data_IF_246007464493
#
_entry.id   IF_246007464493
#
_cell.length_a   1.000
_cell.length_b   1.000
_cell.length_c   1.000
_cell.angle_alpha   90.00
_cell.angle_beta   90.00
_cell.angle_gamma   90.00
#
_symmetry.space_group_name_H-M   'P 1'
#
loop_
_entity.id
_entity.type
_entity.pdbx_description
1 polymer ?
#
# COMPACT_ATOMS: atom_id res chain seq x y z
N UNK A 1 28.60 -2.81 -25.98
CA UNK A 1 27.65 -4.07 -26.66
C UNK A 1 26.97 -3.98 -24.99
N UNK A 2 25.43 -3.95 -25.51
CA UNK A 2 24.47 -4.36 -24.49
C UNK A 2 24.72 -5.60 -23.69
N UNK A 3 24.47 -5.22 -22.27
CA UNK A 3 24.70 -6.66 -21.13
C UNK A 3 23.50 -7.27 -21.39
N UNK A 4 22.58 -8.16 -21.91
CA UNK A 4 21.58 -9.12 -21.45
C UNK A 4 21.14 -9.25 -20.43
N UNK A 5 19.56 -8.31 -19.93
CA UNK A 5 19.40 -8.78 -18.28
C UNK A 5 18.61 -10.33 -18.19
N UNK A 6 18.62 -10.79 -17.23
CA UNK A 6 17.86 -12.31 -16.71
C UNK A 6 16.70 -11.94 -17.42
N UNK A 7 16.20 -10.62 -17.36
CA UNK A 7 14.55 -10.76 -18.13
C UNK A 7 14.77 -10.52 -19.58
N UNK A 8 16.05 -10.74 -20.61
CA UNK A 8 15.79 -10.90 -21.81
C UNK A 8 16.42 -12.00 -21.94
N UNK A 9 17.02 -12.43 -21.30
CA UNK A 9 17.10 -14.05 -21.66
C UNK A 9 16.17 -15.41 -21.23
N UNK A 10 15.04 -14.37 -20.53
CA UNK A 10 13.71 -15.28 -20.45
C UNK A 10 12.74 -15.49 -21.19
N UNK A 11 12.32 -14.17 -21.90
CA UNK A 11 11.80 -13.43 -22.87
C UNK A 11 12.22 -13.51 -24.23
N UNK A 12 13.54 -14.02 -24.15
CA UNK A 12 14.01 -14.50 -26.08
C UNK A 12 13.35 -16.30 -26.42
N UNK A 13 12.92 -16.20 -28.00
CA UNK A 13 12.11 -16.71 -28.66
C UNK A 13 13.02 -17.03 -29.64
N UNK A 14 13.29 -18.56 -30.18
CA UNK A 14 13.82 -18.78 -31.49
C UNK A 14 13.02 -18.88 -32.49
N UNK A 15 13.63 -18.93 -33.80
CA UNK A 15 12.59 -19.02 -35.04
C UNK A 15 13.02 -20.45 -34.70
N UNK A 16 11.40 -21.32 -35.18
CA UNK A 16 11.82 -22.94 -36.00
C UNK A 16 11.67 -22.78 -37.37
N UNK A 17 12.31 -23.96 -37.71
CA UNK A 17 12.97 -23.88 -38.94
C UNK A 17 11.31 -24.61 -39.72
N UNK A 18 10.98 -24.07 -41.12
CA UNK A 18 9.89 -24.88 -41.47
C UNK A 18 9.90 -25.91 -42.50
N UNK A 19 10.25 -27.32 -42.53
CA UNK A 19 10.67 -28.34 -42.90
C UNK A 19 11.20 -29.08 -41.71
N UNK A 20 11.93 -28.93 -40.52
CA UNK A 20 12.01 -29.93 -39.76
C UNK A 20 11.77 -29.33 -38.22
N UNK A 21 11.09 -30.56 -37.32
CA UNK A 21 11.20 -30.23 -36.21
C UNK A 21 12.60 -29.48 -35.29
N UNK A 22 12.71 -28.03 -35.37
CA UNK A 22 13.89 -27.84 -34.63
C UNK A 22 13.88 -26.17 -34.66
N UNK A 23 14.77 -25.75 -33.65
CA UNK A 23 15.09 -24.39 -33.79
C UNK A 23 16.21 -24.04 -34.70
N UNK A 24 16.58 -23.32 -35.29
CA UNK A 24 18.11 -22.71 -35.78
C UNK A 24 19.12 -22.73 -34.89
N UNK A 25 19.94 -23.80 -35.48
CA UNK A 25 20.96 -24.03 -34.93
C UNK A 25 22.19 -22.75 -34.35
N UNK A 26 22.46 -22.14 -35.68
CA UNK A 26 23.19 -21.04 -35.80
C UNK A 26 22.55 -20.00 -34.52
N UNK A 27 21.33 -19.60 -34.73
CA UNK A 27 20.88 -18.80 -34.00
C UNK A 27 20.93 -18.84 -32.59
N UNK A 28 21.01 -20.16 -32.10
CA UNK A 28 20.85 -20.85 -30.84
C UNK A 28 21.97 -20.42 -29.88
N UNK A 29 23.11 -20.99 -30.88
CA UNK A 29 24.66 -20.74 -30.49
C UNK A 29 25.31 -19.28 -30.67
N UNK A 30 24.99 -18.32 -31.53
CA UNK A 30 25.03 -16.90 -30.97
C UNK A 30 24.49 -16.32 -30.35
N UNK A 31 23.13 -17.00 -29.75
CA UNK A 31 22.36 -16.17 -28.37
C UNK A 31 23.39 -16.75 -27.28
N UNK A 32 23.79 -17.90 -27.62
CA UNK A 32 24.67 -18.98 -26.17
C UNK A 32 26.00 -18.20 -25.99
N UNK A 33 26.39 -17.91 -26.99
CA UNK A 33 27.89 -16.96 -26.87
C UNK A 33 27.47 -15.42 -26.31
N UNK A 34 26.62 -15.13 -26.56
CA UNK A 34 26.41 -13.69 -26.41
C UNK A 34 25.59 -13.54 -24.36
N UNK A 35 25.25 -14.49 -24.39
CA UNK A 35 25.24 -15.02 -22.64
C UNK A 35 26.56 -15.49 -22.12
N UNK A 36 27.44 -16.10 -22.70
CA UNK A 36 28.75 -16.55 -21.89
C UNK A 36 29.12 -15.02 -21.71
N UNK A 37 29.12 -14.65 -22.76
CA UNK A 37 30.07 -13.19 -22.95
C UNK A 37 29.47 -12.46 -21.59
N UNK A 38 28.33 -12.45 -21.80
CA UNK A 38 27.02 -11.50 -20.58
C UNK A 38 27.73 -12.05 -19.12
N UNK A 39 27.62 -13.27 -18.88
CA UNK A 39 27.87 -13.90 -17.36
C UNK A 39 29.17 -13.72 -17.39
N UNK A 40 30.38 -13.86 -18.05
CA UNK A 40 32.00 -13.55 -17.91
C UNK A 40 31.84 -11.71 -17.90
N UNK A 41 31.78 -10.97 -18.36
CA UNK A 41 31.66 -9.29 -18.28
C UNK A 41 30.46 -9.39 -16.53
N UNK A 42 29.65 -10.09 -16.57
CA UNK A 42 28.46 -9.66 -15.17
C UNK A 42 29.73 -10.33 -14.06
N UNK A 43 30.72 -11.40 -14.20
CA UNK A 43 31.55 -11.92 -13.36
C UNK A 43 32.80 -11.08 -12.94
N UNK A 44 33.32 -10.84 -13.74
CA UNK A 44 34.25 -9.72 -13.92
C UNK A 44 33.58 -8.28 -13.15
N UNK A 45 32.36 -7.97 -13.26
CA UNK A 45 32.09 -6.59 -12.92
C UNK A 45 31.58 -6.61 -11.07
N UNK A 46 31.17 -8.04 -10.93
CA UNK A 46 31.10 -8.67 -9.65
C UNK A 46 32.10 -8.99 -8.95
N UNK A 47 33.12 -9.16 -9.25
CA UNK A 47 34.69 -9.51 -8.49
C UNK A 47 35.53 -7.68 -8.69
N UNK A 48 35.22 -6.79 -9.50
CA UNK A 48 35.59 -5.55 -9.42
C UNK A 48 34.59 -4.75 -8.47
N UNK A 49 33.44 -4.79 -8.40
CA UNK A 49 32.36 -3.93 -7.17
C UNK A 49 32.12 -4.94 -6.03
N UNK A 50 31.96 -5.97 -5.84
CA UNK A 50 31.71 -6.66 -4.33
C UNK A 50 32.31 -6.23 -3.45
N UNK A 51 31.51 -5.75 -1.96
CA UNK A 51 32.70 -5.71 -0.68
C UNK A 51 33.11 -6.98 -0.15
N UNK A 52 34.27 -7.74 -0.39
CA UNK A 52 34.86 -8.14 0.87
C UNK A 52 34.64 -9.79 0.35
N UNK A 53 34.49 -10.72 -0.60
CA UNK A 53 35.07 -12.01 -0.24
C UNK A 53 36.53 -12.21 0.13
N UNK A 54 36.64 -12.02 1.50
CA UNK A 54 37.86 -12.87 2.73
C UNK A 54 37.20 -13.23 3.24
N UNK A 55 36.94 -14.68 3.24
CA UNK A 55 38.10 -15.44 3.81
C UNK A 55 38.46 -16.89 3.37
N UNK A 56 38.46 -17.09 1.97
CA UNK A 56 38.85 -18.01 1.05
C UNK A 56 40.77 -18.15 1.17
N UNK A 57 40.74 -17.14 0.82
CA UNK A 57 42.10 -16.91 0.52
C UNK A 57 43.42 -16.92 1.80
N UNK A 58 42.90 -16.47 2.64
CA UNK A 58 43.16 -16.74 4.02
C UNK A 58 42.99 -18.24 5.02
N UNK A 59 41.78 -18.91 4.65
CA UNK A 59 41.69 -20.35 4.97
C UNK A 59 42.93 -21.42 4.34
N UNK A 60 42.60 -20.51 2.47
CA UNK A 60 43.78 -21.75 2.14
C UNK A 60 45.62 -21.34 2.45
N UNK A 61 45.83 -20.20 2.82
CA UNK A 61 46.75 -19.73 3.10
C UNK A 61 46.91 -20.79 4.35
N UNK A 62 46.32 -20.60 5.34
CA UNK A 62 45.99 -21.13 6.31
C UNK A 62 46.56 -22.86 6.47
N UNK A 63 45.63 -23.37 5.43
CA UNK A 63 45.88 -24.71 5.36
C UNK A 63 47.08 -25.08 5.01
N UNK A 64 48.13 -24.05 3.79
CA UNK A 64 49.09 -24.51 3.31
C UNK A 64 50.18 -24.33 4.20
N UNK A 65 50.09 -23.56 5.03
CA UNK A 65 51.00 -23.12 6.13
C UNK A 65 50.90 -24.34 6.85
N UNK A 66 49.73 -25.07 7.02
CA UNK A 66 49.25 -26.49 7.82
C UNK A 66 49.53 -27.47 7.44
N UNK A 67 50.09 -27.43 6.03
CA UNK A 67 50.63 -28.50 4.99
C UNK A 67 52.10 -28.59 5.11
N UNK A 68 52.68 -27.87 5.11
CA UNK A 68 53.85 -27.08 5.30
C UNK A 68 54.52 -27.42 6.71
N UNK A 69 53.33 -27.14 8.13
CA UNK A 69 53.90 -27.56 9.33
C UNK A 69 53.41 -29.14 9.15
N UNK A 70 52.77 -29.85 8.82
CA UNK A 70 53.07 -31.03 9.00
C UNK A 70 53.57 -31.80 8.27
N UNK A 71 54.30 -31.27 7.03
CA UNK A 71 55.30 -31.83 6.28
C UNK A 71 57.01 -31.95 7.15
N UNK A 72 57.20 -30.74 7.92
CA UNK A 72 57.98 -30.64 8.57
C UNK A 72 58.15 -31.69 10.16
N UNK A 73 56.72 -31.48 10.56
CA UNK A 73 56.75 -32.53 11.64
C UNK A 73 56.86 -33.89 10.69
N UNK A 74 56.50 -34.43 9.83
CA UNK A 74 56.74 -36.19 9.06
C UNK A 74 58.44 -36.23 8.55
N UNK A 75 59.14 -35.00 8.49
CA UNK A 75 60.05 -34.85 8.15
C UNK A 75 61.07 -35.21 9.32
N UNK A 76 60.41 -34.44 10.27
CA UNK A 76 61.16 -34.44 12.15
C UNK A 76 60.82 -35.94 12.25
N UNK A 77 59.62 -36.60 12.17
CA UNK A 77 59.09 -37.57 13.00
C UNK A 77 59.84 -38.64 11.96
N UNK A 78 60.16 -38.41 10.89
CA UNK A 78 61.30 -39.90 10.14
C UNK A 78 62.74 -40.02 10.69
N UNK A 79 63.46 -38.49 10.73
CA UNK A 79 64.54 -38.30 11.41
C UNK A 79 64.83 -38.72 12.54
N UNK A 80 63.35 -38.48 13.40
CA UNK A 80 63.38 -39.52 14.99
C UNK A 80 63.28 -40.66 14.35
N UNK A 81 62.70 -41.34 13.78
CA UNK A 81 62.58 -42.70 13.72
C UNK A 81 64.20 -43.32 13.07
N UNK A 82 64.96 -42.62 12.04
CA UNK A 82 66.06 -42.88 11.84
C UNK A 82 67.10 -42.97 12.84
N UNK A 83 66.57 -42.04 13.47
CA UNK A 83 68.00 -41.72 14.74
C UNK A 83 67.79 -42.97 15.94
N UNK A 84 66.45 -43.38 16.21
CA UNK A 84 65.97 -44.09 16.72
C UNK A 84 65.99 -45.77 16.48
N UNK A 85 65.94 -46.28 15.23
CA UNK A 85 66.81 -47.08 14.14
C UNK A 85 68.20 -46.91 14.52
N UNK A 86 68.86 -46.22 14.68
CA UNK A 86 70.26 -45.95 14.89
C UNK A 86 70.84 -46.22 16.07
N UNK A 87 69.96 -45.80 17.44
CA UNK A 87 69.91 -45.97 18.55
C UNK A 87 70.08 -47.56 19.14
N UNK A 88 68.56 -47.95 18.52
CA UNK A 88 68.72 -49.44 18.24
C UNK A 88 69.99 -50.52 17.94
N UNK A 89 70.58 -49.82 17.06
CA UNK A 89 71.65 -50.58 16.28
C UNK A 89 72.77 -50.59 17.07
N UNK A 90 73.10 -49.61 18.39
CA UNK A 90 74.08 -49.05 19.07
C UNK A 90 73.96 -49.55 20.56
N UNK A 91 72.84 -50.22 20.96
CA UNK A 91 72.37 -50.72 22.16
C UNK A 91 73.38 -51.75 22.65
N UNK A 92 74.53 -51.49 23.20
CA UNK A 92 75.82 -52.23 23.75
C UNK A 92 76.79 -51.32 24.64
N UNK A 93 76.31 -50.21 24.71
CA UNK A 93 77.55 -49.94 25.80
C UNK A 93 76.50 -49.00 26.99
N UNK A 94 76.95 -48.80 28.02
CA UNK A 94 76.65 -48.03 29.33
C UNK A 94 76.39 -46.60 29.14
N UNK A 95 76.42 -46.20 28.33
CA UNK A 95 76.52 -44.54 27.94
C UNK A 95 75.25 -44.26 27.16
N UNK A 96 74.29 -45.21 26.93
CA UNK A 96 72.98 -44.91 26.05
C UNK A 96 71.96 -45.06 27.11
N UNK A 97 72.08 -45.05 28.64
CA UNK A 97 71.22 -44.71 29.46
C UNK A 97 71.64 -43.28 30.23
N UNK A 98 72.31 -42.67 30.19
CA UNK A 98 72.61 -40.80 30.02
C UNK A 98 72.05 -40.02 28.95
N UNK A 99 72.00 -40.66 27.78
CA UNK A 99 71.50 -40.07 26.88
C UNK A 99 70.18 -40.35 26.57
N UNK A 100 69.82 -41.43 26.80
CA UNK A 100 68.13 -41.59 27.38
C UNK A 100 67.11 -40.71 27.89
N UNK A 101 68.13 -40.44 28.86
CA UNK A 101 67.87 -39.72 30.30
C UNK A 101 67.67 -38.35 29.61
N UNK A 102 68.44 -37.81 29.55
CA UNK A 102 69.06 -36.49 28.69
C UNK A 102 67.72 -36.08 27.40
N UNK A 103 67.12 -36.91 26.61
CA UNK A 103 66.34 -36.58 25.90
C UNK A 103 64.82 -37.23 26.34
N UNK A 104 64.97 -37.63 27.03
CA UNK A 104 63.39 -37.91 27.81
C UNK A 104 62.95 -36.58 28.43
N UNK A 105 64.12 -35.62 29.20
CA UNK A 105 63.84 -34.83 30.14
C UNK A 105 63.78 -33.90 29.42
N UNK A 106 64.77 -33.62 27.92
CA UNK A 106 64.45 -32.37 27.07
C UNK A 106 62.58 -32.89 26.26
N UNK A 107 61.83 -34.14 26.29
CA UNK A 107 60.57 -33.98 25.53
C UNK A 107 59.41 -33.92 26.82
N UNK A 108 60.09 -33.92 27.82
CA UNK A 108 58.97 -33.36 29.17
C UNK A 108 59.13 -31.71 29.01
N UNK A 109 60.77 -31.33 28.83
CA UNK A 109 60.15 -29.59 28.67
C UNK A 109 59.51 -29.20 27.76
N UNK A 110 59.69 -30.05 26.30
CA UNK A 110 58.45 -29.43 25.37
C UNK A 110 57.32 -29.81 25.91
N UNK A 111 56.85 -31.04 26.15
CA UNK A 111 55.56 -30.98 26.59
C UNK A 111 55.00 -30.02 27.59
N UNK A 112 56.03 -29.64 28.50
CA UNK A 112 55.98 -28.32 29.39
C UNK A 112 55.82 -27.54 28.72
N UNK A 113 56.41 -26.93 27.70
CA UNK A 113 56.21 -25.64 27.29
C UNK A 113 55.23 -26.29 26.15
N UNK A 114 54.91 -27.08 25.93
CA UNK A 114 53.38 -27.10 24.96
C UNK A 114 51.69 -27.38 25.34
N UNK A 115 52.36 -27.89 27.38
CA UNK A 115 50.89 -27.56 27.63
C UNK A 115 50.60 -25.76 28.58
N UNK A 116 52.06 -25.12 28.35
CA UNK A 116 51.91 -23.59 28.82
C UNK A 116 51.77 -22.93 27.56
N UNK A 117 51.85 -22.92 26.60
CA UNK A 117 51.47 -22.66 25.27
C UNK A 117 49.66 -22.60 24.84
N UNK A 118 49.43 -24.09 25.63
CA UNK A 118 47.88 -24.18 25.21
C UNK A 118 46.99 -23.47 26.72
N UNK A 119 47.79 -23.61 27.82
CA UNK A 119 46.80 -23.07 28.62
C UNK A 119 46.66 -21.30 28.18
N UNK A 120 48.10 -20.84 28.14
CA UNK A 120 48.36 -19.21 27.28
C UNK A 120 46.86 -19.14 26.44
N UNK A 121 46.75 -19.84 25.67
CA UNK A 121 45.60 -20.00 24.59
C UNK A 121 44.24 -19.79 24.65
N UNK A 122 44.21 -21.22 26.04
CA UNK A 122 42.65 -20.82 26.81
C UNK A 122 42.27 -19.81 27.33
N UNK A 123 43.27 -19.02 27.59
CA UNK A 123 42.99 -17.81 28.66
C UNK A 123 42.52 -16.98 27.54
N UNK A 124 43.38 -16.49 26.45
CA UNK A 124 43.14 -15.94 25.81
C UNK A 124 41.89 -16.16 24.64
N UNK A 125 41.34 -17.31 24.63
CA UNK A 125 39.76 -17.75 24.41
C UNK A 125 38.68 -17.01 25.25
N UNK A 126 39.25 -17.23 26.57
CA UNK A 126 37.90 -17.25 27.34
C UNK A 126 38.10 -15.63 27.75
N UNK A 127 39.08 -14.82 27.41
CA UNK A 127 38.86 -13.38 27.34
C UNK A 127 38.08 -12.84 26.09
N UNK A 128 38.09 -13.54 24.81
CA UNK A 128 37.54 -13.24 23.80
C UNK A 128 36.14 -13.63 23.83
N UNK A 129 35.88 -14.48 24.43
CA UNK A 129 34.26 -15.19 24.68
C UNK A 129 34.17 -14.12 25.98
N UNK A 130 34.53 -13.75 27.06
CA UNK A 130 33.75 -12.46 27.92
C UNK A 130 33.83 -11.67 26.81
N UNK A 131 34.42 -10.58 26.26
CA UNK A 131 34.18 -9.94 25.24
C UNK A 131 33.72 -9.93 24.31
N UNK A 132 32.95 -11.12 23.64
CA UNK A 132 31.98 -11.30 22.96
C UNK A 132 30.54 -11.54 23.87
N UNK A 133 30.85 -11.78 25.01
CA UNK A 133 29.63 -11.44 25.79
C UNK A 133 28.90 -10.22 26.18
N UNK A 134 30.22 -9.36 26.40
CA UNK A 134 29.88 -8.30 26.70
C UNK A 134 29.30 -7.49 25.51
N UNK A 135 29.65 -7.96 24.23
CA UNK A 135 29.31 -7.27 23.30
C UNK A 135 27.79 -7.28 23.02
N UNK A 136 27.23 -8.63 23.39
CA UNK A 136 25.83 -9.33 22.79
C UNK A 136 24.95 -8.53 24.02
N UNK A 137 25.22 -8.48 25.26
CA UNK A 137 24.64 -7.99 26.10
C UNK A 137 24.74 -6.15 25.84
N UNK A 138 25.67 -5.28 25.32
CA UNK A 138 25.28 -3.87 24.65
C UNK A 138 24.36 -3.75 23.65
N UNK A 139 24.43 -5.08 22.66
CA UNK A 139 23.81 -4.79 21.46
C UNK A 139 22.51 -5.36 22.17
N UNK A 140 22.42 -5.94 22.67
CA UNK A 140 20.63 -6.10 23.19
C UNK A 140 20.34 -5.15 23.61
N UNK A 141 21.07 -4.25 24.46
CA UNK A 141 20.51 -2.95 25.29
C UNK A 141 19.89 -2.12 24.28
N UNK A 142 21.31 -1.93 23.11
CA UNK A 142 20.65 -0.91 22.20
C UNK A 142 19.56 -0.98 21.09
N UNK A 143 19.21 -2.73 21.17
CA UNK A 143 18.19 -2.59 20.33
C UNK A 143 16.65 -3.01 21.13
N UNK A 144 17.04 -3.24 22.43
CA UNK A 144 15.63 -2.99 23.50
C UNK A 144 15.51 -1.30 23.08
N UNK A 145 16.46 -0.33 23.20
CA UNK A 145 16.65 1.06 23.45
C UNK A 145 15.66 1.73 22.01
N UNK A 146 15.98 0.91 20.65
CA UNK A 146 15.71 1.43 19.55
C UNK A 146 14.77 0.71 19.37
N UNK A 147 13.97 -0.22 19.85
CA UNK A 147 12.23 -1.27 19.64
C UNK A 147 11.72 -0.05 20.75
N UNK A 148 11.94 1.04 21.87
CA UNK A 148 10.87 1.58 22.22
C UNK A 148 10.96 2.83 21.73
N UNK A 149 12.42 3.46 20.82
CA UNK A 149 11.86 4.47 20.33
C UNK A 149 11.10 4.52 18.70
N UNK A 150 10.86 3.37 18.27
CA UNK A 150 10.29 3.10 17.28
C UNK A 150 8.63 2.88 17.49
N UNK A 151 8.58 2.62 18.49
CA UNK A 151 7.06 2.36 19.05
C UNK A 151 6.91 3.74 19.42
N UNK A 152 7.41 4.55 20.31
CA UNK A 152 6.65 5.81 20.68
C UNK A 152 6.96 6.66 19.33
N UNK A 153 7.51 6.86 18.51
CA UNK A 153 7.09 6.77 16.75
C UNK A 153 6.40 6.50 16.35
N UNK A 154 5.66 5.16 16.43
CA UNK A 154 4.26 4.99 16.08
C UNK A 154 3.49 5.35 16.98
N UNK A 155 3.42 5.64 17.84
CA UNK A 155 2.59 6.27 18.44
C UNK A 155 1.90 7.63 18.30
N UNK A 156 2.85 8.51 17.91
CA UNK A 156 2.88 9.67 17.46
C UNK A 156 2.14 9.82 16.28
N UNK A 157 2.59 9.00 15.52
CA UNK A 157 2.19 8.86 13.88
C UNK A 157 0.73 8.55 14.16
N UNK A 158 0.06 7.49 14.86
CA UNK A 158 -1.11 7.05 14.94
C UNK A 158 -2.26 8.38 15.66
N UNK A 159 -1.64 9.16 16.44
CA UNK A 159 -2.21 10.37 16.98
C UNK A 159 -2.50 11.38 16.34
N UNK A 160 -1.35 11.78 15.35
CA UNK A 160 -1.80 12.59 14.41
C UNK A 160 -2.19 12.32 13.24
N UNK A 161 -2.43 11.07 13.01
CA UNK A 161 -3.20 11.14 11.85
C UNK A 161 -4.84 11.03 12.37
N UNK A 162 -4.93 10.31 13.64
CA UNK A 162 -6.26 10.59 14.32
C UNK A 162 -7.04 12.52 14.25
N UNK A 163 -5.85 13.12 14.75
CA UNK A 163 -6.09 14.59 14.10
C UNK A 163 -6.71 15.00 13.13
N UNK A 164 -5.97 14.37 12.07
CA UNK A 164 -5.99 14.42 10.37
C UNK A 164 -7.11 14.09 9.74
N UNK A 165 -7.97 13.12 10.70
CA UNK A 165 -9.09 12.91 10.47
C UNK A 165 -10.28 13.52 10.83
N UNK A 166 -9.93 14.08 12.32
CA UNK A 166 -10.90 14.99 12.94
C UNK A 166 -10.88 16.27 12.24
N UNK A 167 -9.96 16.63 11.47
CA UNK A 167 -9.93 18.35 10.91
C UNK A 167 -10.44 17.82 9.49
N UNK A 168 -10.53 16.83 9.24
CA UNK A 168 -11.00 16.44 8.03
C UNK A 168 -12.65 16.76 7.88
N UNK A 169 -13.34 15.92 8.69
CA UNK A 169 -14.74 16.00 9.42
C UNK A 169 -15.11 16.91 9.86
N UNK A 170 -14.34 17.89 10.38
CA UNK A 170 -14.46 19.31 10.46
C UNK A 170 -14.72 20.24 8.77
N UNK A 171 -13.78 19.61 8.32
CA UNK A 171 -13.95 20.59 6.90
C UNK A 171 -15.03 20.49 6.19
N UNK A 172 -15.73 18.83 6.05
CA UNK A 172 -16.73 18.37 5.53
C UNK A 172 -17.90 19.26 6.46
N UNK A 173 -18.26 19.18 7.90
CA UNK A 173 -19.44 20.05 7.98
C UNK A 173 -19.39 21.52 7.93
N UNK A 174 -18.23 22.07 7.93
CA UNK A 174 -18.00 23.88 7.19
C UNK A 174 -18.57 23.75 5.69
N UNK A 175 -18.05 23.00 5.29
CA UNK A 175 -18.57 23.10 3.91
C UNK A 175 -20.11 22.94 3.60
N UNK A 176 -20.44 21.98 4.15
CA UNK A 176 -22.08 21.57 4.08
C UNK A 176 -22.51 23.03 4.74
N UNK A 177 -22.25 23.64 6.35
CA UNK A 177 -22.68 24.89 6.43
C UNK A 177 -22.80 25.78 5.48
N UNK A 178 -21.62 25.99 4.52
CA UNK A 178 -21.58 27.10 3.55
C UNK A 178 -22.17 26.59 2.03
N UNK A 179 -22.49 25.61 2.13
CA UNK A 179 -23.78 25.14 0.85
C UNK A 179 -24.85 25.63 1.72
N UNK A 180 -25.35 25.28 2.64
CA UNK A 180 -26.69 25.15 3.06
C UNK A 180 -27.00 27.40 3.41
N UNK A 181 -25.76 27.74 3.48
CA UNK A 181 -25.95 29.18 3.99
C UNK A 181 -26.06 29.86 2.29
N UNK A 182 -24.72 28.82 1.38
CA UNK A 182 -25.34 29.91 0.10
C UNK A 182 -26.86 29.43 -0.35
N UNK A 183 -27.27 28.61 -0.18
CA UNK A 183 -29.29 28.09 -0.49
C UNK A 183 -29.87 29.03 0.12
N UNK A 184 -29.15 30.10 1.10
CA UNK A 184 -30.52 30.56 1.78
C UNK A 184 -30.20 32.26 1.39
N UNK A 185 -28.92 32.07 1.38
CA UNK A 185 -28.67 33.61 0.36
C UNK A 185 -29.61 33.92 -0.86
N UNK A 186 -29.65 32.70 -1.60
CA UNK A 186 -30.27 32.61 -3.14
C UNK A 186 -32.00 32.35 -2.76
N UNK A 187 -32.23 31.98 -1.73
CA UNK A 187 -33.65 32.22 -1.43
C UNK A 187 -34.16 33.87 -0.56
N UNK A 188 -33.60 34.30 0.17
CA UNK A 188 -33.60 35.63 0.53
C UNK A 188 -32.89 37.08 -1.01
N UNK A 189 -32.37 36.43 -1.69
CA UNK A 189 -32.01 37.04 -2.59
C UNK A 189 -33.13 37.24 -3.32
N UNK A 190 -33.38 36.09 -3.71
CA UNK A 190 -35.15 35.81 -4.91
C UNK A 190 -35.85 36.69 -3.89
N UNK A 191 -36.34 36.70 -2.58
CA UNK A 191 -37.42 37.09 -1.74
C UNK A 191 -37.09 38.92 -2.09
N UNK A 192 -36.00 39.49 -1.68
CA UNK A 192 -35.51 40.58 -1.97
C UNK A 192 -35.61 41.34 -3.69
N UNK A 193 -35.40 40.16 -4.22
CA UNK A 193 -35.97 40.77 -5.92
C UNK A 193 -37.37 40.95 -5.54
N UNK A 194 -38.09 39.99 -5.42
CA UNK A 194 -39.68 39.87 -5.22
C UNK A 194 -40.10 41.75 -4.60
N UNK A 195 -39.97 41.67 -3.76
CA UNK A 195 -40.10 42.87 -2.73
C UNK A 195 -38.98 44.16 -2.94
N UNK A 196 -38.79 44.42 -4.60
CA UNK A 196 -37.62 45.66 -4.38
C UNK A 196 -38.74 46.82 -4.09
N UNK A 197 -38.39 47.29 -2.96
CA UNK A 197 -38.53 48.84 -2.61
C UNK A 197 -38.38 48.97 -1.16
N UNK A 198 -37.53 47.79 0.03
CA UNK A 198 -37.76 47.83 1.55
C UNK A 198 -36.39 48.22 2.05
N UNK A 199 -36.08 49.12 3.04
CA UNK A 199 -35.22 50.04 3.66
C UNK A 199 -34.35 48.77 4.43
N UNK A 200 -35.13 47.72 4.94
CA UNK A 200 -34.23 46.53 5.58
C UNK A 200 -33.86 45.66 4.52
N UNK A 201 -34.09 45.78 3.55
CA UNK A 201 -33.58 44.80 2.77
C UNK A 201 -31.76 44.83 2.53
N UNK A 202 -31.95 46.30 2.51
CA UNK A 202 -30.37 47.04 2.49
C UNK A 202 -29.41 46.67 3.22
N UNK A 203 -29.92 46.78 4.65
CA UNK A 203 -29.11 46.32 5.92
C UNK A 203 -29.15 45.43 5.59
N UNK A 204 -29.93 44.22 5.78
CA UNK A 204 -29.56 42.91 5.90
C UNK A 204 -28.91 42.23 4.78
N UNK A 205 -28.74 42.82 3.29
CA UNK A 205 -27.59 42.57 2.68
C UNK A 205 -26.08 43.34 2.54
N UNK A 206 -25.65 43.89 3.42
CA UNK A 206 -24.66 44.59 4.56
C UNK A 206 -24.40 43.61 5.17
N UNK A 207 -25.19 43.49 5.83
CA UNK A 207 -24.79 42.09 7.55
C UNK A 207 -24.81 40.60 6.81
N UNK A 208 -25.30 40.26 5.01
CA UNK A 208 -24.85 38.89 5.02
C UNK A 208 -23.34 39.36 4.45
N UNK A 209 -23.14 40.23 3.84
CA UNK A 209 -21.40 40.86 2.99
C UNK A 209 -20.51 40.11 3.98
N UNK A 210 -20.73 41.24 5.09
CA UNK A 210 -19.68 41.31 6.22
C UNK A 210 -19.37 39.51 6.72
N UNK A 211 -20.75 38.72 6.97
CA UNK A 211 -20.99 37.08 7.04
C UNK A 211 -19.84 36.68 5.98
N UNK A 212 -20.45 36.64 4.96
CA UNK A 212 -19.30 36.23 4.10
C UNK A 212 -17.65 36.74 4.02
N UNK A 213 -16.91 37.58 4.46
CA UNK A 213 -16.08 38.08 4.55
C UNK A 213 -15.51 37.29 5.58
N UNK A 214 -16.11 37.64 6.56
CA UNK A 214 -15.79 36.62 7.53
C UNK A 214 -15.38 34.93 7.67
N UNK A 215 -16.13 34.37 6.67
CA UNK A 215 -16.98 32.83 6.04
C UNK A 215 -15.21 32.63 5.08
N UNK A 216 -14.86 33.81 4.57
CA UNK A 216 -13.67 33.66 3.65
C UNK A 216 -12.50 33.80 4.34
N UNK A 217 -12.54 35.24 5.65
CA UNK A 217 -11.10 35.20 6.31
C UNK A 217 -10.89 33.77 7.11
N UNK A 218 -12.10 33.14 7.52
CA UNK A 218 -11.74 31.82 8.37
C UNK A 218 -11.38 30.50 7.03
N UNK A 219 -11.91 30.59 5.93
CA UNK A 219 -11.39 29.88 5.19
C UNK A 219 -10.00 29.98 4.69
N UNK A 220 -9.88 31.48 4.26
CA UNK A 220 -8.22 31.22 4.26
C UNK A 220 -7.20 31.11 5.21
N UNK A 221 -7.87 30.84 6.77
CA UNK A 221 -7.25 30.95 7.75
C UNK A 221 -6.86 29.11 7.93
N UNK A 222 -7.87 28.54 7.58
CA UNK A 222 -8.02 27.11 7.78
C UNK A 222 -7.40 26.51 6.28
N UNK A 223 -7.49 27.34 4.93
CA UNK A 223 -6.59 26.75 3.74
C UNK A 223 -4.99 26.49 4.56
N UNK A 224 -4.60 28.03 5.27
CA UNK A 224 -3.29 27.91 6.02
C UNK A 224 -2.91 26.94 6.44
N UNK A 225 -3.80 26.45 8.19
CA UNK A 225 -3.97 25.31 8.38
C UNK A 225 -3.80 24.02 7.86
N UNK A 226 -4.34 24.26 6.64
CA UNK A 226 -4.07 22.86 5.96
C UNK A 226 -3.19 22.73 4.78
N UNK A 227 -2.76 23.50 4.97
CA UNK A 227 -1.14 24.19 4.17
C UNK A 227 0.12 23.14 5.50
N UNK A 228 -0.06 24.03 6.65
CA UNK A 228 1.04 23.07 7.59
C UNK A 228 0.37 21.51 7.82
N UNK A 229 -1.00 21.17 7.62
CA UNK A 229 -1.23 19.91 8.00
C UNK A 229 -0.65 18.83 7.06
N UNK A 230 -0.53 20.05 5.78
CA UNK A 230 0.03 18.96 4.58
C UNK A 230 1.43 18.79 4.60
N UNK A 231 2.16 20.22 5.14
CA UNK A 231 3.83 19.93 5.41
C UNK A 231 3.90 19.04 6.48
N UNK A 232 3.51 19.00 7.53
CA UNK A 232 3.67 17.85 8.93
C UNK A 232 3.28 16.41 7.96
N UNK A 233 2.50 16.44 7.39
CA UNK A 233 2.73 15.06 6.34
C UNK A 233 3.29 14.64 5.96
N UNK A 234 4.22 15.65 5.14
CA UNK A 234 5.37 15.01 4.65
C UNK A 234 6.28 14.90 5.43
N UNK A 235 6.62 15.64 6.31
CA UNK A 235 7.73 15.31 7.61
C UNK A 235 7.13 13.62 8.00
N UNK A 236 6.00 13.79 8.16
CA UNK A 236 5.70 12.36 8.72
C UNK A 236 6.00 10.69 7.83
N UNK A 237 5.60 11.20 6.21
CA UNK A 237 6.22 10.28 5.29
C UNK A 237 7.63 9.81 5.26
N UNK A 238 8.82 11.18 5.50
CA UNK A 238 9.97 10.92 5.39
C UNK A 238 10.30 10.39 7.38
N UNK A 239 9.62 10.23 8.11
CA UNK A 239 9.59 9.50 9.44
C UNK A 239 9.24 8.36 9.15
N UNK A 240 8.25 8.08 8.30
CA UNK A 240 8.42 6.68 8.32
C UNK A 240 9.36 5.93 7.73
N UNK A 241 9.89 6.43 6.42
CA UNK A 241 10.95 5.95 5.73
C UNK A 241 12.13 5.62 6.52
N UNK A 242 12.29 6.66 7.90
CA UNK A 242 13.20 5.84 8.76
C UNK A 242 13.41 4.98 9.78
N UNK A 243 11.82 5.06 10.33
CA UNK A 243 11.14 3.88 11.18
C UNK A 243 11.43 2.59 10.09
N UNK A 244 11.42 2.66 9.11
CA UNK A 244 11.92 1.19 7.90
C UNK A 244 12.79 0.62 8.17
N UNK A 245 13.53 2.10 7.83
CA UNK A 245 15.48 2.14 7.74
C UNK A 245 15.83 1.15 9.25
N UNK A 246 15.60 1.69 10.05
CA UNK A 246 15.93 1.55 11.51
C UNK A 246 15.26 0.11 11.78
N UNK A 247 14.13 -0.22 11.28
CA UNK A 247 13.83 -1.97 11.18
C UNK A 247 14.85 -2.69 10.52
N UNK A 248 15.29 -2.26 9.39
CA UNK A 248 16.21 -2.80 8.79
C UNK A 248 17.61 -3.25 9.55
N UNK A 249 17.53 -2.34 10.04
CA UNK A 249 19.29 -2.03 10.95
C UNK A 249 18.69 -2.83 12.68
N UNK A 250 17.65 -3.11 13.13
CA UNK A 250 17.22 -3.84 14.33
C UNK A 250 17.49 -5.20 14.35
N UNK A 251 16.97 -5.76 12.53
CA UNK A 251 16.85 -7.27 12.35
C UNK A 251 18.08 -7.75 11.90
N UNK A 252 18.87 -6.60 11.12
CA UNK A 252 21.02 -7.18 11.13
C UNK A 252 21.09 -7.28 12.27
N UNK A 253 20.51 -6.86 12.89
CA UNK A 253 21.63 -6.72 14.43
C UNK A 253 20.61 -8.28 15.39
N UNK A 254 20.06 -8.40 15.36
CA UNK A 254 19.71 -9.47 15.94
C UNK A 254 19.87 -10.57 15.28
N UNK A 255 20.46 -10.40 13.91
CA UNK A 255 21.03 -11.94 12.93
C UNK A 255 22.70 -12.08 13.39
N UNK A 256 23.04 -10.68 13.64
CA UNK A 256 24.97 -10.91 14.38
C UNK A 256 24.66 -11.24 15.86
N UNK A 257 24.06 -11.00 16.39
CA UNK A 257 23.40 -11.90 17.57
C UNK A 257 23.38 -13.20 17.86
N UNK A 258 22.85 -13.92 16.94
CA UNK A 258 22.44 -15.12 16.55
C UNK A 258 23.69 -15.69 15.98
N UNK A 259 24.20 -15.51 15.25
CA UNK A 259 25.12 -15.80 14.77
C UNK A 259 26.76 -15.95 15.65
N UNK A 260 26.63 -14.77 16.54
CA UNK A 260 27.69 -14.91 17.53
C UNK A 260 27.29 -15.78 18.99
N UNK A 261 25.71 -16.32 19.29
CA UNK A 261 25.70 -17.47 19.93
C UNK A 261 25.58 -18.93 19.55
N UNK A 262 25.38 -19.25 18.35
CA UNK A 262 25.89 -20.39 17.43
C UNK A 262 27.39 -20.83 17.38
N UNK A 263 28.45 -19.38 17.60
CA UNK A 263 29.64 -19.60 17.78
C UNK A 263 30.09 -19.91 18.92
N UNK A 264 29.89 -19.78 19.73
CA UNK A 264 29.76 -19.91 20.87
C UNK A 264 29.26 -21.70 21.80
N UNK A 265 28.35 -22.20 21.37
CA UNK A 265 27.91 -23.37 21.77
C UNK A 265 28.73 -24.30 20.81
N UNK A 266 29.75 -23.78 20.05
CA UNK A 266 30.49 -25.32 19.64
C UNK A 266 32.02 -25.19 20.08
N UNK A 267 32.41 -24.64 21.38
CA UNK A 267 33.68 -24.48 22.20
C UNK A 267 33.34 -25.25 23.62
N UNK A 268 32.90 -26.36 23.68
CA UNK A 268 33.11 -26.96 25.65
C UNK A 268 33.60 -28.17 25.03
N UNK A 269 34.47 -28.75 25.30
CA UNK A 269 35.09 -29.89 25.68
C UNK A 269 34.92 -30.32 27.18
N UNK A 270 34.44 -31.56 26.94
CA UNK A 270 34.30 -32.76 28.05
C UNK A 270 35.70 -33.43 28.49
N UNK A 271 35.46 -33.30 29.97
CA UNK A 271 36.72 -33.27 30.61
C UNK A 271 36.34 -35.15 31.49
N UNK A 272 37.56 -35.89 31.31
CA UNK A 272 37.93 -37.24 31.94
C UNK A 272 38.84 -37.80 31.19
N UNK A 273 40.00 -38.02 32.94
CA UNK A 273 40.84 -38.82 32.61
C UNK A 273 41.78 -38.54 34.04
N UNK A 274 41.43 -39.77 35.13
CA UNK A 274 41.56 -39.83 36.30
C UNK A 274 41.94 -41.06 36.74
N UNK A 275 42.23 -42.50 36.68
CA UNK A 275 41.51 -43.51 36.56
C UNK A 275 43.11 -44.21 36.50
N UNK A 276 44.05 -44.09 36.15
CA UNK A 276 45.58 -45.43 35.47
C UNK A 276 46.94 -45.07 36.28
N UNK A 277 46.35 -44.57 37.36
CA UNK A 277 47.77 -44.48 38.77
C UNK A 277 47.55 -45.17 40.16
N UNK A 278 46.99 -46.34 39.66
CA UNK A 278 46.63 -47.06 40.77
C UNK A 278 46.96 -48.77 40.78
N UNK A 279 47.37 -49.34 40.15
CA UNK A 279 48.02 -50.65 39.78
C UNK A 279 49.17 -50.92 39.86
N UNK A 280 50.34 -50.30 40.37
CA UNK A 280 51.35 -50.61 40.89
C UNK A 280 52.07 -50.80 42.40
N UNK A 281 51.29 -51.48 43.47
CA UNK A 281 51.33 -51.67 44.36
C UNK A 281 51.29 -52.69 45.56
N UNK A 282 51.40 -53.60 44.94
CA UNK A 282 50.70 -55.10 45.31
C UNK A 282 51.35 -56.34 44.87
N UNK A 283 52.78 -56.75 44.71
CA UNK A 283 53.53 -57.54 44.72
C UNK A 283 54.75 -57.76 45.25
N UNK A 284 54.77 -57.80 46.33
CA UNK A 284 56.19 -58.44 47.83
C UNK A 284 55.27 -58.58 48.98
N UNK A 285 55.19 -59.72 49.16
CA UNK A 285 55.51 -60.50 50.31
C UNK A 285 54.96 -61.86 49.99
N UNK A 286 55.68 -63.43 49.65
CA UNK A 286 55.90 -63.96 51.04
C UNK A 286 56.59 -65.03 50.49
N UNK A 287 56.96 -66.68 51.27
CA UNK A 287 57.63 -67.60 50.86
C UNK A 287 56.81 -69.00 50.71
N UNK A 288 57.03 -69.38 50.38
CA UNK A 288 57.05 -71.57 49.99
C UNK A 288 56.61 -71.31 48.71
N UNK A 289 56.85 -72.53 47.92
CA UNK A 289 56.55 -72.65 46.36
C UNK A 289 55.10 -73.08 46.04
N UNK A 290 55.15 -74.17 46.20
CA UNK A 290 54.00 -75.26 45.93
C UNK A 290 52.32 -75.06 46.31
N UNK A 291 52.43 -74.77 47.57
CA UNK A 291 51.11 -74.02 47.95
C UNK A 291 50.86 -72.37 47.85
N UNK A 292 52.20 -72.06 47.18
CA UNK A 292 52.50 -70.28 46.34
C UNK A 292 51.43 -70.89 45.05
N UNK A 293 51.99 -71.27 44.29
CA UNK A 293 51.67 -71.90 42.82
C UNK A 293 49.80 -72.33 43.02
N UNK A 294 49.43 -72.98 43.76
CA UNK A 294 47.72 -74.10 43.45
C UNK A 294 47.40 -72.70 44.45
N UNK A 295 47.39 -72.04 45.49
CA UNK A 295 46.47 -71.15 45.71
C UNK A 295 46.90 -69.57 44.74
N UNK A 296 47.63 -69.48 44.45
CA UNK A 296 47.88 -68.47 43.17
C UNK A 296 46.83 -69.13 41.67
N UNK A 297 46.68 -69.89 41.81
CA UNK A 297 45.82 -70.56 40.50
C UNK A 297 44.37 -70.68 40.95
N UNK A 298 44.30 -70.78 42.34
CA UNK A 298 42.98 -70.43 42.92
C UNK A 298 42.60 -69.43 42.70
N UNK A 299 43.25 -68.64 43.44
CA UNK A 299 43.15 -66.93 43.63
C UNK A 299 43.26 -66.50 42.34
N UNK A 300 44.26 -67.16 41.34
CA UNK A 300 43.86 -66.42 39.51
C UNK A 300 42.72 -67.09 39.11
N UNK A 301 41.78 -68.74 39.43
CA UNK A 301 40.52 -68.76 38.86
C UNK A 301 39.50 -68.42 39.47
N UNK A 302 39.31 -67.64 40.89
CA UNK A 302 38.60 -66.90 41.24
C UNK A 302 38.34 -65.29 40.99
N UNK A 303 39.74 -64.73 40.73
CA UNK A 303 39.80 -63.80 40.06
C UNK A 303 39.53 -63.69 38.38
N UNK A 304 39.61 -64.72 37.36
CA UNK A 304 39.53 -65.08 36.45
C UNK A 304 37.77 -64.98 36.14
N UNK A 305 37.12 -65.95 36.97
CA UNK A 305 35.45 -66.04 37.15
C UNK A 305 35.11 -64.61 37.34
N UNK A 306 35.49 -63.33 38.80
CA UNK A 306 35.35 -62.00 38.75
C UNK A 306 35.05 -61.60 37.76
N UNK A 307 36.68 -61.27 36.90
CA UNK A 307 36.41 -60.49 35.65
C UNK A 307 35.61 -60.64 34.48
N UNK A 308 35.11 -62.12 34.31
CA UNK A 308 34.26 -63.03 33.54
C UNK A 308 32.93 -62.61 33.79
N UNK A 309 32.37 -62.37 34.93
CA UNK A 309 31.55 -62.21 35.40
C UNK A 309 31.03 -60.54 35.55
N UNK A 310 32.25 -59.93 35.82
CA UNK A 310 32.02 -58.42 35.20
C UNK A 310 32.23 -58.34 34.13
N UNK A 311 32.98 -58.83 33.15
CA UNK A 311 33.12 -58.47 31.77
C UNK A 311 31.50 -58.76 31.13
N UNK A 312 30.93 -59.96 31.35
CA UNK A 312 29.73 -60.02 31.12
C UNK A 312 28.92 -59.20 31.66
N UNK A 313 28.80 -58.56 33.15
CA UNK A 313 27.69 -57.55 33.54
C UNK A 313 27.62 -56.10 32.52
N UNK A 314 29.17 -55.74 32.35
CA UNK A 314 29.47 -54.55 31.46
C UNK A 314 29.12 -54.80 29.82
N UNK A 315 29.28 -55.72 29.60
CA UNK A 315 28.87 -56.20 28.13
C UNK A 315 27.06 -55.73 28.38
N UNK A 316 26.23 -56.38 29.01
CA UNK A 316 25.13 -56.05 29.18
C UNK A 316 24.95 -54.65 29.68
N UNK A 317 25.64 -54.05 30.08
CA UNK A 317 25.17 -52.62 30.59
C UNK A 317 25.66 -51.64 29.34
N UNK A 318 26.55 -51.91 28.75
CA UNK A 318 26.60 -51.30 27.05
C UNK A 318 25.50 -51.98 26.52
N UNK A 319 25.10 -52.91 26.28
CA UNK A 319 24.24 -53.29 25.33
C UNK A 319 22.69 -51.95 25.89
N UNK A 320 22.53 -52.45 27.33
CA UNK A 320 21.28 -51.95 27.72
C UNK A 320 21.25 -49.87 27.40
N UNK A 321 22.76 -49.47 27.68
CA UNK A 321 22.82 -47.80 27.36
C UNK A 321 23.21 -48.11 25.96
N UNK A 322 23.23 -48.47 25.27
CA UNK A 322 23.18 -48.28 23.68
C UNK A 322 21.90 -48.78 23.03
N UNK A 323 20.41 -49.46 23.55
CA UNK A 323 19.73 -49.77 23.24
C UNK A 323 18.58 -48.47 23.57
N UNK A 324 19.08 -48.17 25.19
CA UNK A 324 18.09 -46.71 25.32
C UNK A 324 18.81 -45.26 24.47
N UNK A 325 19.97 -45.38 24.48
CA UNK A 325 20.33 -44.53 23.55
C UNK A 325 19.74 -44.37 22.07
N UNK A 326 19.67 -45.47 21.20
CA UNK A 326 19.52 -45.66 20.14
C UNK A 326 17.68 -45.13 20.33
N UNK A 327 17.01 -45.78 21.05
CA UNK A 327 15.47 -45.23 21.55
C UNK A 327 15.40 -43.81 21.47
N UNK A 328 16.10 -43.38 22.78
CA UNK A 328 16.19 -41.76 22.35
C UNK A 328 16.21 -41.45 21.47
N UNK A 329 17.51 -41.52 20.76
CA UNK A 329 18.12 -41.20 19.25
C UNK A 329 16.70 -40.79 18.19
N UNK A 330 15.91 -42.15 17.74
CA UNK A 330 15.00 -42.88 17.11
C UNK A 330 13.65 -41.53 17.58
N UNK A 331 13.08 -41.44 18.99
CA UNK A 331 12.06 -40.75 19.36
C UNK A 331 12.75 -39.32 18.78
N UNK A 332 13.64 -38.42 19.69
CA UNK A 332 14.27 -37.06 19.26
C UNK A 332 14.09 -37.03 17.57
N UNK A 333 14.46 -38.10 16.96
CA UNK A 333 14.10 -37.67 15.24
C UNK A 333 13.02 -37.68 14.78
N UNK A 334 12.23 -38.81 15.61
CA UNK A 334 10.74 -38.72 15.52
C UNK A 334 10.04 -37.55 15.39
N UNK A 335 9.96 -36.79 16.57
CA UNK A 335 9.47 -35.99 17.42
C UNK A 335 10.10 -34.73 16.21
N UNK A 336 10.95 -34.64 15.95
CA UNK A 336 11.67 -33.73 15.57
C UNK A 336 11.11 -33.22 14.12
N UNK A 337 10.76 -34.52 13.12
CA UNK A 337 10.10 -34.88 12.16
C UNK A 337 8.95 -34.36 11.83
N UNK A 338 7.99 -34.67 13.20
CA UNK A 338 6.23 -34.60 13.78
C UNK A 338 5.79 -33.15 13.32
N UNK A 339 6.97 -32.43 14.34
CA UNK A 339 7.18 -30.83 14.54
C UNK A 339 7.27 -30.67 13.38
N UNK A 340 8.58 -30.70 12.41
CA UNK A 340 8.62 -29.92 10.93
C UNK A 340 7.31 -30.13 10.33
N UNK A 341 6.52 -31.75 10.19
CA UNK A 341 5.53 -31.50 9.55
C UNK A 341 4.62 -30.60 10.00
N UNK A 342 3.94 -30.43 10.88
CA UNK A 342 3.04 -29.50 12.18
C UNK A 342 3.46 -27.99 11.45
N UNK A 343 4.46 -27.70 11.79
CA UNK A 343 4.45 -26.41 11.44
C UNK A 343 4.98 -26.13 10.04
N UNK A 344 5.08 -27.13 9.45
CA UNK A 344 4.61 -27.00 7.41
C UNK A 344 3.61 -27.33 7.77
N UNK A 345 2.44 -27.91 7.51
CA UNK A 345 1.25 -27.85 7.33
C UNK A 345 0.70 -26.68 8.01
N UNK A 346 0.69 -26.27 9.11
CA UNK A 346 0.38 -25.17 10.02
C UNK A 346 0.20 -23.67 9.12
N UNK A 347 1.88 -23.51 8.70
CA UNK A 347 2.19 -22.55 8.00
C UNK A 347 1.69 -22.38 6.28
N UNK A 348 1.39 -23.92 5.42
CA UNK A 348 0.29 -24.04 4.64
C UNK A 348 -0.84 -23.59 4.91
N UNK A 349 -1.39 -24.01 5.60
CA UNK A 349 -2.68 -23.86 6.00
C UNK A 349 -3.38 -22.44 6.47
N UNK A 350 -2.61 -21.51 7.41
CA UNK A 350 -2.50 -20.03 7.37
C UNK A 350 -2.14 -19.19 6.06
N UNK A 351 -1.35 -19.90 5.33
CA UNK A 351 -1.16 -19.18 3.96
C UNK A 351 -2.12 -19.50 2.93
N UNK A 352 -3.06 -20.60 3.20
CA UNK A 352 -3.95 -20.26 2.08
C UNK A 352 -5.33 -19.62 2.40
N UNK A 353 -4.94 -19.82 3.82
CA UNK A 353 -6.78 -18.92 4.21
C UNK A 353 -6.33 -17.66 4.28
N UNK A 354 -5.00 -17.11 4.52
CA UNK A 354 -5.05 -15.65 4.18
C UNK A 354 -4.96 -14.86 2.93
N UNK A 355 -4.31 -16.11 1.78
CA UNK A 355 -4.55 -16.01 0.31
C UNK A 355 -6.74 -16.29 0.21
N UNK A 356 -7.50 -17.03 0.45
CA UNK A 356 -8.09 -17.02 0.35
C UNK A 356 -9.52 -15.77 0.93
N UNK A 357 -8.72 -15.38 1.93
CA UNK A 357 -9.59 -14.35 3.04
C UNK A 357 -8.98 -13.11 1.79
N UNK A 358 -7.69 -12.72 1.07
CA UNK A 358 -7.38 -11.82 0.21
C UNK A 358 -8.06 -11.73 -1.30
N UNK A 359 -8.22 -12.59 -1.31
CA UNK A 359 -9.57 -13.27 -2.71
C UNK A 359 -10.89 -12.63 -2.55
N UNK A 360 -11.65 -13.24 -1.43
CA UNK A 360 -12.84 -12.98 -1.05
C UNK A 360 -12.57 -11.40 -0.88
N UNK A 361 -12.12 -10.55 -0.31
CA UNK A 361 -11.73 -8.98 -0.16
C UNK A 361 -11.83 -8.12 -1.41
N UNK A 362 -10.84 -8.72 -2.33
CA UNK A 362 -10.62 -8.44 -3.54
C UNK A 362 -11.82 -8.20 -4.66
N UNK A 363 -12.45 -9.60 -4.55
CA UNK A 363 -14.02 -9.71 -5.30
C UNK A 363 -15.05 -8.40 -4.82
N UNK A 364 -14.90 -8.30 -3.54
CA UNK A 364 -16.11 -7.75 -2.61
C UNK A 364 -15.89 -6.24 -2.56
N UNK A 365 -14.48 -5.85 -3.13
CA UNK A 365 -14.41 -4.60 -3.28
C UNK A 365 -14.56 -4.21 -4.44
N UNK A 366 -14.25 -5.35 -5.73
CA UNK A 366 -14.56 -5.43 -7.41
C UNK A 366 -15.87 -4.54 -7.75
N UNK A 367 -16.70 -5.85 -6.47
CA UNK A 367 -18.21 -5.83 -6.91
C UNK A 367 -18.38 -4.50 -6.59
N UNK A 368 -18.25 -4.22 -5.32
CA UNK A 368 -18.24 -3.20 -4.60
C UNK A 368 -18.41 -1.38 -5.60
N UNK A 369 -17.34 -1.58 -6.33
CA UNK A 369 -17.35 -0.59 -7.21
C UNK A 369 -18.10 -0.72 -8.69
N UNK A 370 -18.22 -1.86 -8.97
CA UNK A 370 -18.82 -2.45 -10.09
C UNK A 370 -20.46 -1.84 -10.30
N UNK A 371 -21.14 -2.40 -8.65
CA UNK A 371 -22.49 -1.75 -8.42
C UNK A 371 -22.62 -0.23 -8.35
N UNK A 372 -21.68 0.76 -7.36
CA UNK A 372 -21.55 1.99 -7.73
C UNK A 372 -21.56 2.51 -8.65
N UNK A 373 -20.77 1.89 -10.06
CA UNK A 373 -20.44 2.63 -11.07
C UNK A 373 -21.78 2.41 -11.68
N UNK A 374 -22.59 1.06 -11.67
CA UNK A 374 -24.01 0.94 -12.61
C UNK A 374 -24.95 2.13 -11.87
N UNK A 375 -24.90 2.34 -10.71
CA UNK A 375 -26.01 3.14 -9.57
C UNK A 375 -25.71 4.31 -10.11
N UNK A 376 -24.35 4.79 -10.15
CA UNK A 376 -24.02 6.52 -10.82
C UNK A 376 -24.59 6.61 -11.80
N UNK A 377 -24.43 5.57 -12.97
CA UNK A 377 -24.65 5.63 -14.26
C UNK A 377 -26.41 5.72 -14.50
N UNK A 378 -26.91 4.78 -13.84
CA UNK A 378 -28.62 4.67 -13.81
C UNK A 378 -28.88 6.49 -12.95
N UNK A 379 -28.36 6.62 -12.00
CA UNK A 379 -29.11 7.97 -11.81
C UNK A 379 -28.45 9.02 -12.24
N UNK A 380 -27.28 9.13 -13.42
CA UNK A 380 -27.66 9.83 -14.24
C UNK A 380 -28.12 9.95 -15.05
N UNK A 381 -28.77 8.76 -15.77
CA UNK A 381 -29.01 8.62 -16.94
C UNK A 381 -30.93 8.97 -16.74
N UNK A 382 -31.87 8.61 -15.05
CA UNK A 382 -32.50 8.80 -14.42
C UNK A 382 -32.64 10.42 -14.95
N UNK A 383 -31.70 11.12 -14.02
CA UNK A 383 -31.67 12.73 -13.82
C UNK A 383 -31.63 13.54 -15.44
N UNK A 384 -30.94 12.63 -16.69
CA UNK A 384 -30.83 13.63 -17.80
C UNK A 384 -32.73 12.96 -18.39
N UNK A 385 -33.07 12.23 -18.31
CA UNK A 385 -34.58 11.51 -18.76
C UNK A 385 -35.59 12.16 -18.02
N UNK A 386 -35.50 13.00 -16.50
CA UNK A 386 -36.35 13.67 -16.17
C UNK A 386 -36.38 15.78 -16.46
N UNK A 387 -34.78 15.98 -17.06
CA UNK A 387 -34.45 17.10 -17.36
C UNK A 387 -34.72 17.13 -19.01
N UNK A 388 -34.90 16.05 -19.56
CA UNK A 388 -35.15 16.13 -21.28
C UNK A 388 -36.94 16.45 -21.03
N UNK A 389 -37.53 15.52 -19.93
CA UNK A 389 -38.77 15.47 -19.89
C UNK A 389 -39.70 16.86 -19.50
N UNK A 390 -39.15 17.45 -18.64
CA UNK A 390 -39.39 19.08 -18.02
C UNK A 390 -39.30 19.95 -19.28
N UNK A 391 -38.24 19.90 -20.38
CA UNK A 391 -37.97 20.28 -21.09
C UNK A 391 -39.06 20.59 -21.84
N UNK A 392 -39.13 18.91 -22.87
CA UNK A 392 -40.42 19.08 -23.23
C UNK A 392 -41.69 19.63 -22.84
N UNK A 393 -42.01 18.90 -21.34
CA UNK A 393 -43.28 20.10 -20.95
C UNK A 393 -43.08 21.19 -20.93
N UNK A 394 -42.21 21.74 -20.80
CA UNK A 394 -42.06 23.35 -20.75
C UNK A 394 -42.11 23.71 -22.58
N UNK A 395 -41.29 23.44 -23.05
CA UNK A 395 -41.62 23.61 -24.82
C UNK A 395 -43.44 23.64 -24.88
N UNK A 396 -43.87 22.21 -24.54
CA UNK A 396 -45.20 21.94 -25.30
C UNK A 396 -46.21 23.36 -24.26
N UNK A 397 -45.66 23.81 -23.28
CA UNK A 397 -46.50 24.33 -21.98
C UNK A 397 -46.38 26.41 -22.92
N UNK A 398 -45.17 26.27 -23.47
CA UNK A 398 -44.86 27.88 -24.29
C UNK A 398 -45.82 27.22 -25.82
N UNK A 399 -45.57 26.48 -26.27
CA UNK A 399 -46.35 26.49 -27.44
C UNK A 399 -47.63 26.85 -27.31
N UNK A 400 -48.33 26.20 -26.38
CA UNK A 400 -49.90 26.61 -26.34
C UNK A 400 -50.35 27.51 -25.39
N UNK A 401 -49.45 28.13 -25.14
CA UNK A 401 -49.83 29.80 -24.24
C UNK A 401 -49.75 30.85 -25.36
N UNK A 402 -48.28 30.30 -26.70
CA UNK A 402 -48.50 30.94 -27.65
C UNK A 402 -49.92 31.20 -28.51
N UNK A 403 -50.18 29.80 -28.79
CA UNK A 403 -50.90 29.73 -29.81
C UNK A 403 -52.53 30.11 -29.20
N UNK A 404 -52.73 29.79 -27.74
CA UNK A 404 -53.97 30.58 -27.12
C UNK A 404 -53.81 32.21 -27.32
N UNK A 405 -52.42 32.45 -26.61
CA UNK A 405 -53.05 34.06 -27.33
C UNK A 405 -52.71 35.10 -28.51
N UNK A 406 -52.44 33.44 -29.56
CA UNK A 406 -52.35 34.40 -30.57
C UNK A 406 -54.19 34.16 -31.13
N UNK A 407 -54.97 33.27 -30.85
CA UNK A 407 -56.07 32.81 -31.13
C UNK A 407 -57.36 33.72 -30.46
N UNK A 408 -56.48 33.78 -28.83
CA UNK A 408 -57.47 34.80 -28.32
C UNK A 408 -57.11 36.38 -28.47
N UNK A 409 -55.97 36.63 -29.03
CA UNK A 409 -56.05 38.33 -29.60
C UNK A 409 -56.71 37.88 -31.08
N UNK A 410 -56.62 37.18 -31.81
CA UNK A 410 -57.39 37.42 -33.00
C UNK A 410 -59.08 37.33 -32.59
N UNK A 411 -59.52 36.43 -31.66
CA UNK A 411 -60.80 36.50 -31.07
C UNK A 411 -61.10 37.53 -31.16
N UNK A 412 -60.50 38.92 -30.33
CA UNK A 412 -60.48 40.01 -29.47
C UNK A 412 -60.90 40.96 -30.98
N UNK A 413 -59.65 40.83 -31.94
CA UNK A 413 -59.43 41.92 -33.02
C UNK A 413 -60.70 41.85 -33.67
N UNK A 414 -61.29 40.29 -33.83
CA UNK A 414 -62.48 40.48 -34.97
C UNK A 414 -63.82 40.72 -34.19
N UNK A 415 -63.81 40.37 -32.94
CA UNK A 415 -65.17 41.58 -31.69
C UNK A 415 -64.97 42.78 -31.73
N UNK A 416 -63.72 43.41 -31.53
CA UNK A 416 -63.72 45.28 -31.78
C UNK A 416 -63.94 45.50 -33.20
N UNK A 417 -63.66 44.66 -34.49
CA UNK A 417 -64.00 45.32 -35.67
C UNK A 417 -65.02 45.19 -35.71
N UNK A 418 -66.28 43.93 -35.87
CA UNK A 418 -67.36 43.70 -35.50
C UNK A 418 -68.36 44.89 -34.77
N UNK A 419 -67.80 45.38 -33.84
CA UNK A 419 -68.78 46.61 -32.56
C UNK A 419 -68.02 47.73 -33.25
N UNK A 420 -67.40 47.81 -33.68
CA UNK A 420 -66.79 49.21 -34.93
C UNK A 420 -67.76 49.41 -36.00
N UNK A 421 -67.83 48.19 -36.82
CA UNK A 421 -68.66 48.36 -38.08
C UNK A 421 -70.51 48.11 -37.81
N UNK A 422 -70.29 47.18 -36.40
CA UNK A 422 -71.82 47.96 -36.02
C UNK A 422 -72.49 49.39 -35.48
N UNK A 423 -71.41 50.35 -34.64
CA UNK A 423 -71.76 51.66 -34.62
C UNK A 423 -71.75 52.09 -36.01
N UNK A 424 -70.52 51.97 -37.10
CA UNK A 424 -71.04 52.35 -38.13
C UNK A 424 -71.69 52.31 -39.09
N UNK A 425 -72.70 51.36 -38.40
CA UNK A 425 -73.93 50.85 -39.59
C UNK A 425 -74.98 52.09 -38.50
N UNK A 426 -74.85 51.91 -37.06
CA UNK A 426 -75.87 52.69 -36.63
C UNK A 426 -75.95 53.89 -36.89
N UNK A 427 -74.41 54.61 -36.60
CA UNK A 427 -74.24 56.25 -37.44
C UNK A 427 -75.13 55.99 -38.55
N UNK A 428 -74.78 55.49 -39.86
CA UNK A 428 -75.18 55.42 -41.12
C UNK A 428 -77.09 55.59 -41.01
N UNK A 429 -77.41 54.65 -40.23
CA UNK A 429 -78.87 54.65 -40.29
C UNK A 429 -79.18 56.25 -39.46
N UNK A 430 -78.48 56.63 -38.04
CA UNK A 430 -79.15 57.87 -38.17
C UNK A 430 -78.98 59.01 -39.30
N UNK A 431 -78.04 58.83 -39.90
CA UNK A 431 -77.81 59.65 -41.10
C UNK A 431 -78.82 59.55 -42.22
N UNK A 432 -79.43 58.91 -42.09
CA UNK A 432 -80.09 58.38 -43.68
C UNK A 432 -81.40 58.42 -42.97
N UNK A 433 -81.75 58.66 -41.63
CA UNK A 433 -83.02 59.10 -40.94
C UNK A 433 -83.11 60.49 -41.11
N UNK A 434 -81.79 61.44 -40.96
CA UNK A 434 -81.19 62.46 -40.70
C UNK A 434 -82.26 63.30 -42.03
N UNK A 435 -81.52 62.56 -43.02
CA UNK A 435 -81.34 62.97 -44.83
C UNK A 435 -82.72 62.54 -45.32
N UNK A 436 -83.86 61.63 -44.71
CA UNK A 436 -85.05 61.36 -44.83
C UNK A 436 -86.00 62.93 -44.38
N UNK A 437 -85.86 63.17 -43.19
CA UNK A 437 -86.83 64.52 -42.49
C UNK A 437 -86.12 65.40 -43.02
N UNK A 438 -85.03 65.75 -43.86
CA UNK A 438 -84.34 66.91 -44.42
C UNK A 438 -85.15 66.54 -46.00
N UNK A 439 -85.40 65.72 -46.22
CA UNK A 439 -85.76 65.39 -47.40
C UNK A 439 -87.56 66.00 -46.81
N UNK A 440 -88.11 65.50 -46.23
CA UNK A 440 -89.68 65.59 -46.02
C UNK A 440 -89.67 67.47 -45.50
N UNK A 441 -88.97 67.79 -45.13
CA UNK A 441 -88.73 69.39 -44.87
C UNK A 441 -88.75 69.55 -45.83
N UNK A 442 -87.74 69.19 -46.67
CA UNK A 442 -87.14 70.36 -48.15
C UNK A 442 -88.75 69.64 -49.06
N UNK A 443 -89.20 69.27 -49.14
CA UNK A 443 -90.65 69.01 -49.95
C UNK A 443 -91.66 69.84 -49.27
N UNK A 444 -91.58 69.99 -48.37
CA UNK A 444 -92.41 70.74 -47.51
C UNK A 444 -92.25 72.48 -47.75
N UNK A 445 -91.31 72.57 -47.66
CA UNK A 445 -90.69 74.34 -48.12
C UNK A 445 -91.16 74.22 -49.45
N UNK A 446 -90.46 73.08 -50.45
CA UNK A 446 -90.99 73.22 -51.85
C UNK A 446 -91.97 73.59 -52.19
N UNK A 447 -93.30 72.88 -51.56
CA UNK A 447 -95.01 72.95 -51.47
C UNK A 447 -95.19 74.30 -50.80
N UNK A 448 -94.77 74.44 -50.36
CA UNK A 448 -95.19 75.80 -49.88
C UNK A 448 -94.40 77.09 -50.45
N UNK A 449 -93.10 76.93 -51.42
CA UNK A 449 -92.35 78.17 -52.14
C UNK A 449 -93.71 77.82 -53.40
N UNK A 450 -93.65 76.79 -54.06
CA UNK A 450 -94.87 76.63 -54.96
C UNK A 450 -96.29 77.07 -54.89
N UNK A 451 -96.75 76.88 -53.74
CA UNK A 451 -98.02 77.22 -52.92
C UNK A 451 -97.75 78.65 -53.13
N UNK A 452 -97.25 79.15 -52.70
CA UNK A 452 -97.13 81.38 -52.56
C UNK A 452 -96.75 81.63 -54.13
N UNK A 453 -95.97 80.78 -54.89
CA UNK A 453 -95.54 81.24 -56.44
C UNK A 453 -96.99 81.20 -57.32
N UNK A 454 -98.11 80.31 -56.40
CA UNK A 454 -99.66 80.35 -57.40
C UNK A 454 -100.18 81.20 -56.84
N UNK A 455 -100.07 81.52 -55.71
CA UNK A 455 -100.65 82.67 -55.10
C UNK A 455 -100.51 83.56 -55.85
N UNK A 456 -99.00 84.01 -55.94
CA UNK A 456 -98.82 85.50 -56.38
C UNK A 456 -99.21 85.36 -58.13
N UNK A 457 -99.41 84.56 -58.62
CA UNK A 457 -99.21 84.76 -59.69
C UNK A 457 -101.39 84.38 -60.05
N UNK A 458 -101.93 84.34 -58.66
CA UNK A 458 -103.44 84.31 -58.23
C UNK A 458 -103.60 85.47 -58.56
N UNK A 459 -103.11 85.86 -57.55
CA UNK A 459 -102.98 87.43 -57.15
C UNK A 459 -102.62 88.28 -58.42
N UNK A 460 -101.86 88.35 -59.20
CA UNK A 460 -101.62 88.60 -60.63
C UNK A 460 -102.85 88.59 -61.10
N UNK A 461 -103.21 87.49 -61.60
CA UNK A 461 -104.63 87.40 -62.29
C UNK A 461 -105.78 88.02 -61.29
N UNK A 462 -106.05 88.41 -60.49
CA UNK A 462 -107.07 89.29 -59.77
C UNK A 462 -106.35 90.67 -59.82
N UNK A 463 -105.66 91.07 -59.97
CA UNK A 463 -105.09 92.50 -59.76
C UNK A 463 -105.08 93.08 -61.50
N UNK A 464 -105.47 91.91 -62.52
CA UNK A 464 -105.65 92.41 -63.93
C UNK A 464 -107.33 92.14 -63.81
N UNK A 465 -108.13 91.89 -62.65
CA UNK A 465 -109.51 92.05 -63.06
C UNK A 465 -109.54 93.25 -62.42
N UNK A 466 -108.45 93.92 -61.50
CA UNK A 466 -109.18 95.22 -60.42
C UNK A 466 -109.09 96.89 -61.02
N UNK A 467 -108.21 96.88 -62.20
CA UNK A 467 -108.31 98.27 -62.88
C UNK A 467 -109.17 98.25 -64.14
N UNK A 468 -109.78 97.37 -63.84
CA UNK A 468 -111.23 97.32 -65.50
C UNK A 468 -112.69 98.00 -64.97
N UNK A 469 -112.93 98.32 -63.51
CA UNK A 469 -114.03 98.55 -62.51
C UNK A 469 -114.12 100.29 -62.23
N UNK A 470 -114.02 100.77 -62.96
CA UNK A 470 -114.92 102.23 -62.25
C UNK A 470 -114.14 103.73 -62.17
N UNK A 471 -113.78 104.46 -63.19
CA UNK A 471 -113.63 105.46 -63.34
C UNK A 471 -115.80 106.20 -63.86
N UNK A 472 -116.16 107.13 -62.99
CA UNK A 472 -117.24 107.91 -64.03
C UNK A 472 -118.90 107.89 -63.96
N UNK A 473 -119.44 109.06 -63.86
CA UNK A 473 -120.15 109.07 -62.68
C UNK A 473 -121.42 109.89 -63.07
N UNK A 474 -122.70 109.70 -62.17
CA UNK A 474 -123.99 111.01 -62.05
C UNK A 474 -125.54 110.66 -62.78
N UNK A 475 -126.35 110.20 -62.34
CA UNK A 475 -127.79 110.35 -62.06
C UNK A 475 -128.62 110.85 -63.49
N UNK A 476 -129.27 109.73 -63.99
CA UNK A 476 -131.08 110.06 -63.47
C UNK A 476 -131.67 108.74 -62.98
#
# INVERSE_FOLDING_TARGET
MALLTPKDIREHTFQTVRFKEGYDVDEVDDFLDQVTETVEALGKQAMQNGPSTQPLGQDVANLNAKISELNNQIESLKKENTDLKAVAANAGNASAADQAAKTATEQLHKAEENNRALAVQNDQFKRQSEQATMLAQQLKHDNDQLTEQANGLNQQIEQAKAQGEQLKNQNAQLKSQVDRLSTQIDQLTAQAAKEAGNKDVAEQLNAVTRERDQFRANTENLSRELATARQQLAVQQQAGTQVKELQRQLEESRERENKLRAQIEKVEPSTETGSLQKIAGAAQSASSEPERATAMLTLAMQLHDQYVDKGKAKAKEITEASQAKYEELVTKANDYSSRTRTEADDYNKTTRADADAYKKQVHSDADGYSVKTRQDADLYAKNKREEADNYEAEVQRRAADYDNKTRSGADNYAKQVRNELENQVKVIESNIQGLKQFETEYRTRLTDFLGQLMNQVSDSNNYSKVDQSQSSPRRH
#
